data_IF_585913864117
#
_entry.id   IF_585913864117
#
_cell.length_a   1.000
_cell.length_b   1.000
_cell.length_c   1.000
_cell.angle_alpha   90.00
_cell.angle_beta   90.00
_cell.angle_gamma   90.00
#
_symmetry.space_group_name_H-M   'P 1'
#
loop_
_entity.id
_entity.type
_entity.pdbx_description
1 polymer ?
#
# COMPACT_ATOMS: atom_id res chain seq x y z
N UNK A 1 -5.42 13.63 22.58
CA UNK A 1 -5.37 12.62 21.77
C UNK A 1 -6.62 12.11 20.89
N UNK A 2 -7.05 11.90 19.77
CA UNK A 2 -8.17 11.43 18.87
C UNK A 2 -9.38 12.15 19.86
N UNK A 3 -9.77 12.66 20.85
CA UNK A 3 -10.71 13.31 21.47
C UNK A 3 -11.99 12.43 21.15
N UNK A 4 -13.47 13.58 20.82
CA UNK A 4 -14.53 12.74 20.54
C UNK A 4 -14.70 11.64 19.73
N UNK A 5 -13.24 11.56 18.88
CA UNK A 5 -13.88 10.93 17.72
C UNK A 5 -12.91 9.28 18.43
N UNK A 6 -12.62 8.92 19.22
CA UNK A 6 -12.17 7.66 19.87
C UNK A 6 -12.88 6.36 19.61
N UNK A 7 -12.87 6.07 19.25
CA UNK A 7 -13.50 4.42 18.89
C UNK A 7 -13.53 3.23 20.31
N UNK A 8 -14.30 2.45 20.06
CA UNK A 8 -13.82 1.41 21.10
C UNK A 8 -12.40 0.80 20.54
N UNK A 9 -11.50 0.47 21.65
CA UNK A 9 -10.43 0.00 22.10
C UNK A 9 -10.58 -1.27 21.31
N UNK A 10 -8.98 -1.09 20.72
CA UNK A 10 -8.70 -2.40 19.76
C UNK A 10 -8.54 -3.69 20.77
N UNK A 11 -8.71 -4.55 20.75
CA UNK A 11 -8.60 -5.95 21.12
C UNK A 11 -7.42 -6.50 20.91
N UNK A 12 -7.11 -6.22 19.69
CA UNK A 12 -5.33 -7.13 18.98
C UNK A 12 -4.93 -5.89 18.36
N UNK A 13 -3.69 -5.57 18.17
CA UNK A 13 -3.06 -5.16 17.05
C UNK A 13 -2.10 -6.58 15.92
N UNK A 14 -1.87 -5.72 14.82
CA UNK A 14 -1.30 -6.94 13.98
C UNK A 14 -0.26 -6.01 13.41
N UNK A 15 1.17 -7.11 13.06
CA UNK A 15 1.99 -6.60 12.37
C UNK A 15 2.45 -7.88 10.76
N UNK A 16 2.71 -7.09 10.12
CA UNK A 16 2.98 -8.38 8.78
C UNK A 16 5.13 -7.61 8.76
N UNK A 17 5.92 -8.49 7.91
CA UNK A 17 6.96 -8.43 7.27
C UNK A 17 6.94 -9.47 6.64
N UNK A 18 7.25 -9.12 5.35
CA UNK A 18 7.82 -10.06 4.17
C UNK A 18 8.59 -9.89 3.59
N UNK A 19 9.45 -8.63 3.75
CA UNK A 19 11.19 -8.82 3.79
C UNK A 19 11.97 -7.77 4.40
N UNK A 20 13.14 -7.94 5.03
CA UNK A 20 14.13 -6.83 5.38
C UNK A 20 14.97 -6.57 4.18
N UNK A 21 14.68 -5.19 3.62
CA UNK A 21 15.59 -5.12 2.33
C UNK A 21 15.33 -5.91 1.55
N UNK A 22 16.80 -6.82 1.06
CA UNK A 22 16.84 -7.09 -0.07
C UNK A 22 16.55 -8.59 0.61
N UNK A 23 16.64 -9.21 1.70
CA UNK A 23 16.15 -10.61 1.98
C UNK A 23 15.00 -10.77 2.27
N UNK A 24 14.34 -12.29 1.83
CA UNK A 24 12.94 -12.32 2.66
C UNK A 24 12.97 -13.03 3.96
N UNK A 25 11.87 -12.40 4.44
CA UNK A 25 11.73 -12.93 6.38
C UNK A 25 10.21 -12.80 6.18
N UNK A 26 9.68 -13.26 6.20
CA UNK A 26 8.26 -13.65 6.11
C UNK A 26 7.87 -13.09 7.47
N UNK A 27 7.27 -12.50 8.23
CA UNK A 27 6.90 -12.77 10.28
C UNK A 27 5.63 -12.09 9.59
N UNK A 28 4.70 -12.58 10.38
CA UNK A 28 3.57 -12.13 11.65
C UNK A 28 3.47 -11.94 12.45
N UNK A 29 3.06 -10.98 13.46
CA UNK A 29 2.80 -11.07 14.57
C UNK A 29 1.10 -10.33 14.95
N UNK A 30 0.41 -10.84 16.36
CA UNK A 30 -0.87 -10.29 17.07
C UNK A 30 -0.17 -9.96 18.21
N UNK A 31 -0.42 -9.07 18.83
CA UNK A 31 -0.24 -8.66 20.48
C UNK A 31 -1.49 -7.84 20.43
N UNK A 32 -2.13 -8.28 21.99
CA UNK A 32 -3.12 -7.47 22.68
C UNK A 32 -2.64 -7.09 23.99
N UNK A 33 -3.43 -6.26 25.24
CA UNK A 33 -2.70 -5.61 25.99
C UNK A 33 -1.29 -6.14 26.98
N UNK A 34 -1.14 -7.42 26.57
CA UNK A 34 -0.65 -8.11 27.37
C UNK A 34 0.44 -9.25 26.81
N UNK A 35 -0.12 -9.89 25.54
CA UNK A 35 0.40 -10.62 25.33
C UNK A 35 0.69 -10.53 23.80
N UNK A 36 2.17 -11.25 23.11
CA UNK A 36 2.74 -10.53 22.14
C UNK A 36 2.51 -12.43 21.55
N UNK A 37 2.56 -12.72 20.24
CA UNK A 37 2.47 -13.44 19.62
C UNK A 37 3.02 -13.47 17.87
N UNK A 38 3.96 -14.09 17.76
CA UNK A 38 5.07 -13.83 16.48
C UNK A 38 5.06 -15.27 15.55
N UNK A 39 4.94 -15.23 14.29
CA UNK A 39 5.33 -16.89 13.56
C UNK A 39 5.99 -15.90 12.74
N UNK A 40 7.06 -17.23 12.47
CA UNK A 40 8.12 -17.35 11.77
C UNK A 40 7.47 -18.23 10.25
N UNK A 41 8.20 -17.88 8.96
CA UNK A 41 7.48 -18.41 8.00
C UNK A 41 8.81 -19.10 7.41
N UNK A 42 9.86 -19.00 7.51
CA UNK A 42 11.02 -19.21 7.62
C UNK A 42 12.06 -19.46 8.86
N UNK A 43 11.87 -20.86 9.42
CA UNK A 43 11.86 -21.05 10.61
C UNK A 43 13.44 -21.81 10.46
N UNK A 44 14.75 -21.55 11.29
CA UNK A 44 15.84 -22.45 10.97
C UNK A 44 17.12 -21.60 10.77
N UNK A 45 16.51 -20.14 9.73
CA UNK A 45 17.24 -19.09 9.72
C UNK A 45 17.85 -18.26 10.76
N UNK A 46 18.81 -17.37 10.92
CA UNK A 46 18.94 -16.93 11.61
C UNK A 46 18.29 -15.52 12.58
N UNK A 47 18.07 -14.88 13.43
CA UNK A 47 17.26 -14.06 13.40
C UNK A 47 18.47 -12.59 12.35
N UNK A 48 19.23 -12.88 12.44
CA UNK A 48 20.17 -11.75 12.03
C UNK A 48 20.30 -12.72 10.14
N UNK A 49 19.45 -12.14 9.54
CA UNK A 49 19.34 -12.63 7.86
C UNK A 49 20.58 -11.41 7.70
N UNK A 50 20.97 -12.12 6.22
CA UNK A 50 21.98 -11.33 5.49
C UNK A 50 20.83 -9.76 4.91
N UNK A 51 21.78 -8.82 5.41
CA UNK A 51 21.38 -7.37 5.24
C UNK A 51 22.62 -6.25 5.08
N UNK A 52 23.01 -5.54 3.74
CA UNK A 52 23.87 -4.86 3.50
C UNK A 52 24.43 -3.71 4.12
N UNK A 53 22.98 -3.09 4.46
CA UNK A 53 22.71 -1.91 4.83
C UNK A 53 23.21 -1.89 6.39
N UNK A 54 22.53 -2.89 7.13
CA UNK A 54 22.54 -3.06 8.53
C UNK A 54 24.37 -3.62 8.77
N UNK A 55 24.85 -3.91 7.99
CA UNK A 55 26.38 -4.60 8.67
C UNK A 55 27.46 -3.63 8.54
N UNK A 56 26.77 -2.21 7.85
CA UNK A 56 27.33 -1.22 7.99
C UNK A 56 27.34 -0.44 9.16
N UNK A 57 26.54 -0.66 10.11
CA UNK A 57 26.22 -0.43 11.38
C UNK A 57 26.91 -0.12 12.52
N UNK A 58 27.65 0.16 12.74
CA UNK A 58 28.82 0.02 14.00
C UNK A 58 28.84 -0.79 14.93
N UNK A 59 27.21 -0.75 15.50
CA UNK A 59 27.11 -1.77 16.78
C UNK A 59 27.21 -3.03 16.00
N UNK A 60 26.43 -3.21 14.86
CA UNK A 60 26.62 -4.79 14.09
C UNK A 60 27.82 -5.18 14.03
N UNK A 61 29.06 -4.12 13.71
CA UNK A 61 30.03 -4.73 13.20
C UNK A 61 30.62 -5.16 14.78
N UNK A 62 30.46 -4.50 15.91
CA UNK A 62 30.90 -5.12 17.18
C UNK A 62 30.29 -6.45 17.89
N UNK A 63 29.26 -6.31 17.77
CA UNK A 63 28.35 -7.36 18.13
C UNK A 63 28.85 -8.67 17.24
N UNK A 64 29.49 -8.57 15.86
CA UNK A 64 29.75 -9.51 14.86
C UNK A 64 31.49 -10.01 15.92
N UNK A 65 31.53 -9.10 15.94
CA UNK A 65 33.43 -9.29 16.91
C UNK A 65 33.53 -9.64 17.79
N UNK A 66 32.27 -9.34 19.06
CA UNK A 66 32.22 -10.09 20.30
C UNK A 66 31.91 -11.41 20.42
N UNK A 67 30.66 -12.01 19.10
CA UNK A 67 30.35 -12.96 18.68
C UNK A 67 31.13 -13.88 18.17
N UNK A 68 32.17 -13.94 17.60
CA UNK A 68 33.61 -14.34 16.69
C UNK A 68 34.40 -14.65 17.72
N UNK A 69 34.58 -13.72 19.14
CA UNK A 69 35.78 -14.35 19.88
C UNK A 69 35.29 -15.11 20.84
N UNK A 70 33.59 -14.99 21.14
CA UNK A 70 33.16 -16.19 21.81
C UNK A 70 32.53 -14.94 23.38
N UNK A 71 32.91 -13.50 23.24
CA UNK A 71 32.30 -12.77 24.60
C UNK A 71 31.38 -12.08 24.22
N UNK A 72 30.19 -12.37 23.54
CA UNK A 72 28.99 -11.91 23.58
C UNK A 72 28.10 -12.65 24.69
N UNK A 73 27.86 -12.00 25.36
CA UNK A 73 26.44 -12.73 26.71
C UNK A 73 25.78 -11.75 27.09
N UNK A 74 24.83 -12.59 27.29
CA UNK A 74 22.92 -12.08 27.26
C UNK A 74 22.29 -12.78 26.36
N UNK A 75 21.63 -11.52 26.09
CA UNK A 75 19.98 -11.94 25.43
C UNK A 75 20.31 -11.59 24.16
N UNK A 76 21.38 -10.99 23.44
CA UNK A 76 21.56 -10.42 22.37
C UNK A 76 22.12 -11.44 21.59
N UNK A 77 22.77 -12.83 22.24
CA UNK A 77 23.03 -13.99 21.45
C UNK A 77 21.98 -14.95 20.78
N UNK A 78 20.77 -14.34 21.37
CA UNK A 78 19.37 -15.05 20.50
C UNK A 78 19.14 -14.59 19.08
N UNK A 79 19.83 -13.52 18.58
CA UNK A 79 19.73 -12.82 17.16
C UNK A 79 20.75 -13.40 16.40
N UNK A 80 21.66 -14.07 17.15
CA UNK A 80 22.68 -15.46 16.28
C UNK A 80 22.11 -16.35 16.39
N UNK A 81 20.81 -17.13 16.76
CA UNK A 81 20.31 -17.93 16.76
C UNK A 81 19.44 -18.53 16.06
N UNK A 82 19.07 -19.40 15.42
CA UNK A 82 18.03 -20.12 14.37
C UNK A 82 16.54 -19.38 14.97
N UNK A 83 15.54 -18.41 14.33
CA UNK A 83 14.54 -18.51 14.80
C UNK A 83 13.27 -19.59 15.09
N UNK A 84 12.62 -20.14 16.06
CA UNK A 84 11.57 -20.58 15.95
C UNK A 84 10.12 -20.42 15.29
N UNK A 85 9.55 -21.52 15.37
CA UNK A 85 8.57 -21.54 14.25
C UNK A 85 7.37 -20.45 15.01
N UNK A 86 7.24 -20.08 16.25
CA UNK A 86 6.15 -19.57 16.94
C UNK A 86 7.32 -19.07 18.27
N UNK A 87 6.68 -17.42 18.22
CA UNK A 87 7.01 -17.08 19.18
C UNK A 87 5.99 -16.26 20.38
N UNK A 88 5.80 -16.52 21.54
CA UNK A 88 4.91 -16.00 22.79
C UNK A 88 5.69 -15.33 23.49
N UNK A 89 5.57 -14.09 24.08
CA UNK A 89 5.65 -13.42 25.29
C UNK A 89 4.83 -12.40 25.95
N UNK A 90 4.83 -12.84 27.35
CA UNK A 90 4.31 -12.25 28.61
C UNK A 90 4.87 -10.60 28.01
N UNK A 91 4.29 -9.60 27.21
CA UNK A 91 5.10 -8.43 27.61
C UNK A 91 4.80 -7.45 29.04
N UNK A 92 4.11 -8.20 29.69
CA UNK A 92 3.95 -7.67 31.18
C UNK A 92 4.75 -8.00 32.40
N UNK A 93 5.13 -9.11 32.34
CA UNK A 93 6.27 -9.80 32.92
C UNK A 93 7.40 -10.26 32.28
N UNK A 94 7.89 -10.00 30.84
CA UNK A 94 8.73 -9.90 30.12
C UNK A 94 8.49 -9.01 28.92
N UNK A 95 9.08 -7.43 29.91
CA UNK A 95 8.90 -6.40 29.28
C UNK A 95 9.77 -6.43 27.66
N UNK A 96 10.96 -6.92 27.89
CA UNK A 96 12.22 -7.21 26.67
C UNK A 96 11.73 -8.38 26.34
N UNK A 97 10.71 -9.15 25.95
CA UNK A 97 10.32 -10.09 24.87
C UNK A 97 11.87 -11.12 24.86
N UNK A 98 12.16 -12.03 25.73
CA UNK A 98 13.46 -12.56 26.23
C UNK A 98 13.42 -14.11 26.02
N UNK A 99 11.97 -13.95 26.98
CA UNK A 99 11.86 -15.70 27.45
C UNK A 99 10.38 -15.82 26.58
N UNK A 100 10.33 -17.07 25.43
CA UNK A 100 9.96 -17.34 24.46
C UNK A 100 8.77 -18.36 25.46
N UNK A 101 7.56 -18.02 25.36
CA UNK A 101 6.47 -19.28 26.38
C UNK A 101 5.82 -20.10 25.15
N UNK A 102 6.43 -19.83 23.94
CA UNK A 102 5.18 -20.94 22.93
C UNK A 102 5.63 -22.40 23.27
N UNK A 103 6.56 -22.52 23.74
CA UNK A 103 6.64 -24.37 24.11
C UNK A 103 6.36 -24.65 26.05
N UNK A 104 5.95 -23.74 26.21
CA UNK A 104 5.25 -23.55 27.80
C UNK A 104 3.68 -24.48 27.90
N UNK A 105 3.62 -25.27 28.64
CA UNK A 105 2.17 -25.79 28.56
C UNK A 105 1.49 -25.47 29.53
N UNK A 106 1.99 -24.20 30.38
CA UNK A 106 0.83 -23.33 31.32
C UNK A 106 0.15 -22.65 29.83
N UNK A 107 0.76 -21.82 29.26
CA UNK A 107 0.76 -20.89 28.48
C UNK A 107 0.46 -21.07 27.09
N UNK A 108 -0.25 -22.55 26.64
CA UNK A 108 -1.33 -23.12 25.36
C UNK A 108 -2.27 -22.26 25.11
N UNK A 109 -3.27 -22.26 26.40
CA UNK A 109 -4.29 -21.38 25.76
C UNK A 109 -4.49 -20.19 25.34
N UNK A 110 -3.33 -19.31 25.81
CA UNK A 110 -2.71 -17.61 24.87
C UNK A 110 -2.17 -17.76 23.71
N UNK A 111 -1.23 -19.41 23.63
CA UNK A 111 -1.03 -19.50 22.02
C UNK A 111 -1.81 -19.74 21.20
N UNK A 112 -2.88 -20.35 21.89
CA UNK A 112 -3.72 -21.10 20.49
C UNK A 112 -4.92 -19.81 20.67
N UNK A 113 -5.06 -19.16 21.02
CA UNK A 113 -6.35 -17.72 21.26
C UNK A 113 -5.21 -17.13 20.34
N UNK A 114 -4.50 -16.51 20.52
CA UNK A 114 -3.38 -15.74 19.24
C UNK A 114 -3.12 -15.98 18.17
N UNK A 115 -2.45 -17.19 18.23
CA UNK A 115 -2.57 -18.12 16.88
C UNK A 115 -4.21 -17.90 15.85
N UNK A 116 -4.78 -18.13 16.47
CA UNK A 116 -6.26 -18.20 15.66
C UNK A 116 -6.65 -16.34 15.44
N UNK A 117 -6.41 -15.66 16.04
CA UNK A 117 -6.46 -14.36 15.97
C UNK A 117 -5.86 -13.80 14.59
N UNK A 118 -4.94 -14.35 15.18
CA UNK A 118 -3.53 -13.99 13.74
C UNK A 118 -4.50 -15.25 12.11
N UNK A 119 -4.83 -16.00 12.46
CA UNK A 119 -5.18 -16.87 11.50
C UNK A 119 -6.02 -16.60 10.77
N UNK A 120 -7.21 -15.98 11.33
CA UNK A 120 -8.46 -14.97 11.18
C UNK A 120 -8.20 -13.77 10.80
N UNK A 121 -7.42 -12.85 11.20
CA UNK A 121 -7.10 -11.61 10.46
C UNK A 121 -5.96 -11.78 9.06
N UNK A 122 -5.34 -12.71 8.48
CA UNK A 122 -4.40 -13.38 7.48
C UNK A 122 -5.89 -13.62 6.68
N UNK A 123 -6.83 -14.26 6.89
CA UNK A 123 -7.48 -14.75 5.99
C UNK A 123 -8.87 -13.68 5.48
N UNK A 124 -9.04 -12.46 6.55
CA UNK A 124 -9.88 -11.33 6.37
C UNK A 124 -8.96 -10.31 5.60
N UNK A 125 -8.09 -10.20 5.47
CA UNK A 125 -7.19 -9.16 5.00
C UNK A 125 -6.98 -9.36 3.54
N UNK A 126 -6.91 -10.85 3.24
CA UNK A 126 -6.28 -11.87 1.83
C UNK A 126 -5.11 -11.76 2.05
N UNK A 127 -4.79 -12.09 2.64
CA UNK A 127 -2.94 -11.80 2.66
C UNK A 127 -2.09 -12.78 1.70
N UNK A 128 -1.30 -12.19 1.06
CA UNK A 128 -0.94 -12.69 -0.46
C UNK A 128 0.42 -12.96 -0.24
N UNK A 129 0.78 -13.39 0.59
CA UNK A 129 2.54 -13.31 0.92
C UNK A 129 2.84 -15.20 1.10
N UNK A 130 1.95 -16.25 0.98
CA UNK A 130 1.27 -16.92 0.53
C UNK A 130 2.15 -17.63 -1.10
N UNK A 131 2.06 -16.85 -1.91
CA UNK A 131 2.64 -16.54 -3.48
C UNK A 131 3.40 -16.09 -3.54
N UNK A 132 4.42 -16.32 -3.92
CA UNK A 132 5.62 -15.76 -4.27
C UNK A 132 5.60 -14.34 -5.08
N UNK A 133 6.46 -13.78 -5.03
CA UNK A 133 6.64 -12.37 -5.24
C UNK A 133 6.17 -12.34 -7.08
N UNK A 134 7.21 -13.48 -7.40
CA UNK A 134 7.19 -13.78 -8.96
C UNK A 134 6.08 -13.89 -10.01
N UNK A 135 5.23 -14.84 -8.94
CA UNK A 135 3.78 -15.25 -9.23
C UNK A 135 3.10 -13.77 -9.09
N UNK A 136 2.80 -13.32 -7.74
CA UNK A 136 2.17 -11.72 -7.95
C UNK A 136 2.64 -10.80 -9.25
N UNK A 137 3.55 -10.89 -9.35
CA UNK A 137 4.32 -10.06 -10.56
C UNK A 137 3.47 -10.56 -11.95
N UNK A 138 3.10 -12.19 -11.62
CA UNK A 138 2.86 -12.62 -13.31
C UNK A 138 1.60 -12.03 -12.83
N UNK A 139 0.60 -12.38 -12.25
CA UNK A 139 -0.74 -11.95 -12.22
C UNK A 139 -0.51 -10.52 -12.68
N UNK A 140 -0.08 -9.32 -11.68
CA UNK A 140 -0.25 -8.08 -12.01
C UNK A 140 0.00 -7.50 -13.60
N UNK A 141 1.27 -8.26 -14.34
CA UNK A 141 1.75 -8.02 -15.31
C UNK A 141 1.34 -8.85 -16.39
N UNK A 142 0.54 -9.78 -17.10
CA UNK A 142 0.47 -10.86 -17.71
C UNK A 142 1.27 -10.59 -19.22
N UNK A 143 1.92 -11.53 -19.51
CA UNK A 143 3.05 -11.77 -20.49
C UNK A 143 4.40 -11.01 -20.17
N UNK A 144 4.31 -10.73 -18.77
CA UNK A 144 5.70 -9.66 -18.51
C UNK A 144 5.46 -8.27 -19.02
N UNK A 145 4.29 -7.75 -19.24
CA UNK A 145 4.17 -6.96 -20.18
C UNK A 145 3.09 -5.49 -19.13
N UNK A 146 3.97 -4.46 -18.26
CA UNK A 146 3.40 -3.42 -17.47
C UNK A 146 1.70 -2.96 -18.02
N UNK A 147 0.69 -3.31 -17.90
CA UNK A 147 -0.30 -3.00 -18.77
C UNK A 147 -0.60 -1.36 -18.49
N UNK A 148 -1.16 -0.52 -19.61
CA UNK A 148 -1.39 0.50 -19.66
C UNK A 148 -2.64 1.21 -19.02
N UNK A 149 -2.58 2.49 -18.20
CA UNK A 149 -3.97 3.25 -18.02
C UNK A 149 -4.42 3.69 -19.21
N UNK A 150 -5.79 3.46 -19.33
CA UNK A 150 -6.71 3.97 -20.78
C UNK A 150 -6.53 5.27 -20.60
N UNK A 151 -6.87 6.24 -21.98
CA UNK A 151 -6.24 7.57 -21.81
C UNK A 151 -8.25 7.77 -21.54
N UNK A 152 -7.79 9.20 -20.72
CA UNK A 152 -9.11 10.19 -20.18
C UNK A 152 -10.03 10.06 -21.69
N UNK A 153 -11.40 10.12 -21.51
CA UNK A 153 -12.52 10.55 -22.12
C UNK A 153 -12.88 11.83 -21.79
N UNK A 154 -13.21 12.94 -22.84
CA UNK A 154 -13.62 14.29 -22.15
C UNK A 154 -15.59 13.99 -22.66
N UNK A 155 -16.71 13.60 -21.61
CA UNK A 155 -18.00 13.76 -21.86
C UNK A 155 -18.39 15.28 -21.58
N UNK A 156 -19.13 15.99 -22.53
CA UNK A 156 -20.10 17.37 -22.45
C UNK A 156 -20.97 16.73 -21.87
N UNK A 157 -21.64 17.95 -20.83
CA UNK A 157 -23.23 17.87 -20.04
C UNK A 157 -23.80 19.46 -20.61
N UNK A 158 -24.51 19.07 -21.55
CA UNK A 158 -25.34 20.25 -21.56
C UNK A 158 -26.68 20.08 -22.30
N UNK A 159 -27.03 20.70 -22.78
CA UNK A 159 -28.55 20.57 -23.16
C UNK A 159 -28.79 19.76 -24.96
N UNK A 160 -27.68 20.02 -25.54
CA UNK A 160 -27.58 19.16 -26.99
C UNK A 160 -26.94 17.68 -26.37
N UNK A 161 -25.89 17.47 -25.66
CA UNK A 161 -25.33 16.11 -24.74
C UNK A 161 -25.00 16.24 -23.43
N UNK A 162 -26.53 15.81 -22.80
CA UNK A 162 -26.36 14.97 -21.36
C UNK A 162 -25.72 14.46 -21.01
N UNK A 163 -24.35 14.13 -21.42
CA UNK A 163 -23.42 13.53 -20.93
C UNK A 163 -23.39 11.79 -21.97
N UNK A 164 -24.19 11.92 -23.01
CA UNK A 164 -24.25 10.33 -23.89
C UNK A 164 -23.18 10.29 -25.11
N UNK A 165 -22.21 11.15 -25.25
CA UNK A 165 -22.04 10.83 -26.57
C UNK A 165 -20.08 11.61 -25.59
N UNK A 166 -19.03 11.02 -25.88
CA UNK A 166 -17.90 11.46 -25.55
C UNK A 166 -17.34 12.43 -26.52
N UNK A 167 -16.48 13.67 -26.21
CA UNK A 167 -16.04 14.24 -27.34
C UNK A 167 -14.35 14.42 -27.24
N UNK A 168 -14.01 13.20 -27.76
CA UNK A 168 -12.46 13.21 -27.46
C UNK A 168 -11.47 14.55 -27.86
N UNK A 169 -11.89 15.23 -28.91
CA UNK A 169 -11.33 16.60 -29.07
C UNK A 169 -11.73 17.91 -28.59
N UNK A 170 -12.99 17.61 -28.19
CA UNK A 170 -13.33 18.99 -27.63
C UNK A 170 -15.23 19.07 -28.88
N UNK A 171 -14.89 20.55 -28.65
CA UNK A 171 -16.19 21.15 -29.79
C UNK A 171 -16.89 22.46 -29.37
N UNK A 172 -17.28 22.68 -29.84
CA UNK A 172 -18.24 23.91 -29.61
C UNK A 172 -19.84 23.30 -29.06
N UNK A 173 -20.61 24.14 -28.22
CA UNK A 173 -21.31 23.87 -27.33
C UNK A 173 -22.20 25.40 -27.09
N UNK A 174 -23.08 25.49 -26.52
CA UNK A 174 -24.52 26.16 -25.93
C UNK A 174 -24.07 26.07 -24.32
N UNK A 175 -23.76 27.14 -23.52
CA UNK A 175 -23.89 26.93 -22.44
C UNK A 175 -25.33 27.20 -21.80
N UNK A 176 -25.08 26.62 -20.24
CA UNK A 176 -24.14 26.09 -19.39
C UNK A 176 -23.40 24.72 -20.28
N UNK A 177 -22.09 24.62 -19.63
CA UNK A 177 -21.03 23.60 -20.36
C UNK A 177 -20.78 22.91 -18.96
N UNK A 178 -20.84 21.37 -18.76
CA UNK A 178 -20.12 20.94 -17.68
C UNK A 178 -19.65 19.82 -18.74
N UNK A 179 -17.77 19.57 -18.06
CA UNK A 179 -17.40 18.32 -18.64
C UNK A 179 -17.15 17.05 -17.84
N UNK A 180 -17.31 16.50 -17.75
CA UNK A 180 -17.16 15.16 -16.88
C UNK A 180 -15.81 14.44 -17.73
N UNK A 181 -14.52 14.00 -16.94
CA UNK A 181 -13.98 13.15 -17.52
C UNK A 181 -13.94 11.55 -17.02
N UNK A 182 -14.03 10.78 -18.07
CA UNK A 182 -14.17 9.33 -17.84
C UNK A 182 -13.04 8.70 -18.20
N UNK A 183 -12.27 7.21 -17.05
CA UNK A 183 -11.20 6.56 -17.21
C UNK A 183 -11.71 5.14 -17.63
N UNK A 184 -11.55 4.47 -18.45
CA UNK A 184 -12.14 2.93 -18.92
C UNK A 184 -11.59 2.03 -17.74
N UNK A 185 -10.16 2.54 -16.71
CA UNK A 185 -9.14 1.64 -16.42
C UNK A 185 -10.23 1.62 -14.77
N UNK A 186 -10.20 0.94 -14.19
CA UNK A 186 -11.19 0.51 -12.88
C UNK A 186 -9.35 1.07 -12.02
N UNK A 187 -10.18 1.77 -11.43
CA UNK A 187 -9.29 2.51 -10.05
C UNK A 187 -7.96 3.04 -10.51
N UNK A 188 -8.39 4.15 -11.80
CA UNK A 188 -7.51 4.68 -11.99
C UNK A 188 -7.86 6.05 -11.34
N UNK A 189 -6.85 7.43 -10.92
CA UNK A 189 -7.09 8.46 -11.02
C UNK A 189 -6.84 9.65 -11.85
N UNK A 190 -7.70 10.10 -12.32
CA UNK A 190 -7.39 11.38 -13.24
C UNK A 190 -7.15 12.18 -12.66
N UNK A 191 -5.98 13.02 -13.36
CA UNK A 191 -5.56 14.69 -13.66
C UNK A 191 -6.06 15.52 -14.52
N UNK A 192 -6.39 16.29 -14.26
CA UNK A 192 -6.30 17.96 -15.29
C UNK A 192 -5.96 19.23 -15.06
N UNK A 193 -5.56 19.99 -16.38
CA UNK A 193 -5.38 20.96 -15.92
C UNK A 193 -6.03 21.89 -17.46
N UNK A 194 -6.03 23.17 -17.07
CA UNK A 194 -7.09 24.52 -17.98
C UNK A 194 -5.80 25.27 -18.46
N UNK A 195 -4.26 24.77 -18.15
CA UNK A 195 -3.79 25.68 -18.40
C UNK A 195 -2.59 25.43 -19.70
N UNK A 196 -2.06 26.09 -20.61
CA UNK A 196 -1.09 25.75 -21.33
C UNK A 196 -0.06 25.63 -21.06
N UNK A 197 1.21 24.59 -21.74
CA UNK A 197 2.65 25.22 -21.02
C UNK A 197 3.21 23.55 -20.47
N UNK A 198 4.52 23.48 -20.05
CA UNK A 198 4.89 22.51 -19.77
C UNK A 198 4.98 22.17 -17.95
N UNK A 199 4.84 23.80 -17.43
CA UNK A 199 4.69 23.82 -16.09
C UNK A 199 3.55 24.45 -15.78
N UNK A 200 2.66 23.41 -15.49
CA UNK A 200 1.36 23.41 -14.62
C UNK A 200 1.05 22.83 -14.32
N UNK A 201 0.34 23.55 -13.40
CA UNK A 201 -0.50 22.94 -12.01
C UNK A 201 -1.76 21.66 -13.18
N UNK A 202 -1.41 20.85 -12.03
CA UNK A 202 -2.65 19.37 -12.06
C UNK A 202 -3.55 19.19 -11.32
N UNK A 203 -4.59 19.16 -11.49
CA UNK A 203 -5.86 18.91 -10.02
C UNK A 203 -6.38 18.03 -10.76
N UNK A 204 -6.80 17.13 -9.43
CA UNK A 204 -7.23 15.51 -8.82
C UNK A 204 -8.73 15.97 -9.15
N UNK A 205 -9.14 15.15 -10.69
CA UNK A 205 -10.06 15.44 -10.85
C UNK A 205 -11.16 14.04 -10.05
N UNK A 206 -11.97 15.50 -9.00
CA UNK A 206 -13.53 14.86 -8.47
C UNK A 206 -14.82 14.84 -8.61
N UNK A 207 -15.10 15.68 -9.71
CA UNK A 207 -16.61 16.13 -10.10
C UNK A 207 -15.96 16.66 -11.39
N UNK A 208 -17.78 16.41 -12.12
CA UNK A 208 -17.80 17.45 -13.41
C UNK A 208 -17.15 18.86 -13.33
N UNK A 209 -16.38 19.66 -14.34
CA UNK A 209 -15.85 20.44 -14.34
C UNK A 209 -16.58 21.84 -15.33
N UNK A 210 -17.17 22.95 -14.69
CA UNK A 210 -17.81 23.61 -14.83
C UNK A 210 -16.93 24.32 -16.10
N UNK A 211 -16.68 25.07 -17.44
CA UNK A 211 -16.31 25.91 -18.23
C UNK A 211 -16.95 26.92 -18.47
N UNK A 212 -16.00 27.85 -18.56
CA UNK A 212 -16.53 29.44 -18.92
C UNK A 212 -17.13 29.77 -20.37
N UNK A 213 -18.05 31.16 -20.54
CA UNK A 213 -18.27 31.61 -21.60
C UNK A 213 -16.85 31.84 -22.41
N UNK A 214 -16.59 31.05 -23.86
CA UNK A 214 -15.21 31.37 -24.98
C UNK A 214 -14.75 29.70 -24.45
N UNK A 215 -13.08 30.02 -24.78
CA UNK A 215 -12.58 28.99 -25.19
C UNK A 215 -11.75 28.34 -24.14
N UNK A 216 -11.84 26.92 -23.65
CA UNK A 216 -11.07 26.24 -22.58
C UNK A 216 -10.56 25.11 -23.07
N UNK A 217 -9.03 25.09 -23.36
CA UNK A 217 -8.25 23.87 -23.29
C UNK A 217 -8.29 22.92 -22.05
N UNK A 218 -8.59 22.06 -22.44
CA UNK A 218 -8.59 20.86 -21.03
C UNK A 218 -7.32 19.82 -21.64
N UNK A 219 -6.53 19.36 -20.81
CA UNK A 219 -5.28 18.21 -20.73
C UNK A 219 -5.76 17.72 -19.74
N UNK A 220 -5.77 16.18 -19.76
CA UNK A 220 -5.85 15.28 -19.11
C UNK A 220 -5.02 13.94 -18.83
N UNK A 221 -4.60 13.09 -18.34
CA UNK A 221 -4.00 12.39 -17.76
C UNK A 221 -4.82 11.18 -16.33
N UNK A 222 -4.79 10.04 -16.73
CA UNK A 222 -5.02 8.79 -15.84
C UNK A 222 -3.98 8.14 -15.36
N UNK A 223 -4.17 7.78 -14.54
CA UNK A 223 -3.02 7.12 -13.31
C UNK A 223 -3.58 6.24 -12.62
N UNK A 224 -3.62 4.39 -12.72
CA UNK A 224 -3.64 3.53 -11.69
C UNK A 224 -2.63 2.90 -11.05
N UNK A 225 -2.20 2.71 -9.82
CA UNK A 225 -1.26 2.57 -9.40
C UNK A 225 -1.12 0.95 -9.90
N UNK A 226 0.83 0.76 -10.05
CA UNK A 226 1.04 -0.60 -10.88
C UNK A 226 0.30 0.00 -12.52
N UNK A 227 -0.03 0.27 -12.69
CA UNK A 227 -0.18 0.49 -14.58
C UNK A 227 1.24 1.55 -15.22
N UNK A 228 1.40 1.19 -16.17
CA UNK A 228 2.24 2.67 -17.23
C UNK A 228 1.23 3.30 -16.74
N UNK A 229 1.41 4.98 -17.09
CA UNK A 229 0.50 5.92 -17.21
C UNK A 229 -0.24 6.26 -18.36
N UNK A 230 -1.24 6.41 -18.52
CA UNK A 230 -2.15 6.53 -20.15
C UNK A 230 -1.55 7.92 -20.51
N UNK A 231 -1.88 8.20 -22.36
CA UNK A 231 -1.09 9.26 -22.69
C UNK A 231 -2.06 9.98 -22.56
N UNK A 232 -1.61 11.73 -22.57
CA UNK A 232 -2.31 12.56 -22.30
C UNK A 232 -3.19 13.32 -23.31
N UNK A 233 -4.19 13.57 -23.19
CA UNK A 233 -5.76 13.91 -24.15
C UNK A 233 -5.75 14.84 -23.71
N UNK A 234 -5.62 16.14 -25.16
CA UNK A 234 -6.06 17.24 -25.19
C UNK A 234 -7.44 17.70 -25.82
N UNK A 235 -8.34 18.65 -25.17
CA UNK A 235 -9.30 18.84 -25.77
C UNK A 235 -10.08 20.31 -25.86
N UNK A 236 -10.35 20.84 -26.86
CA UNK A 236 -10.87 22.34 -26.42
C UNK A 236 -12.32 22.53 -26.90
N UNK A 237 -12.62 23.19 -26.22
CA UNK A 237 -13.90 23.47 -25.80
C UNK A 237 -14.15 24.55 -26.21
N UNK A 238 -15.28 25.38 -26.93
CA UNK A 238 -16.18 26.46 -27.36
C UNK A 238 -17.34 26.82 -26.44
N UNK A 239 -17.50 27.93 -25.96
CA UNK A 239 -19.00 27.73 -25.13
C UNK A 239 -19.50 29.10 -25.33
N UNK A 240 -20.39 28.73 -26.16
CA UNK A 240 -21.30 30.05 -26.85
C UNK A 240 -22.01 30.38 -25.48
N UNK A 241 -22.85 31.96 -25.82
CA UNK A 241 -23.79 32.66 -24.48
C UNK A 241 -25.16 31.94 -25.02
N UNK A 242 -26.12 31.17 -24.25
CA UNK A 242 -27.27 31.04 -24.27
C UNK A 242 -28.06 32.23 -24.61
N UNK A 243 -29.10 31.72 -26.13
CA UNK A 243 -30.09 32.52 -26.35
C UNK A 243 -31.06 32.55 -25.54
N UNK A 244 -31.43 34.12 -24.86
CA UNK A 244 -32.38 34.19 -23.90
C UNK A 244 -33.43 33.88 -24.28
#
# INVERSE_FOLDING_TARGET
FLGEQAGAPREYVYASRDRHDESYDMVRAVRDARFKYIRHYNPGEPYLIWVPYLNKHPIMQEMWRLYMEGELKGPQTLLFGPKPVEELYDTHNDPYEIENLAGDAEHRGELDRLRKALDDWIEHVGDMSRMSEFEMVRLWYPDGKKPRTAPPLFVPICEENPGRVAAPEGGSYRGPLLVQIHCATQGASVAYTLNEGEDTRWLLYAGAIRLPEGETTIRARAIRIGYAESEEKTAKFSVEKAIS
#
